data_IF_983655954133
#
_entry.id   IF_983655954133
#
_cell.length_a   1.000
_cell.length_b   1.000
_cell.length_c   1.000
_cell.angle_alpha   90.00
_cell.angle_beta   90.00
_cell.angle_gamma   90.00
#
_symmetry.space_group_name_H-M   'P 1'
#
loop_
_entity.id
_entity.type
_entity.pdbx_description
1 polymer ?
#
# COMPACT_ATOMS: atom_id res chain seq x y z
N UNK A 1 1.20 -47.72 11.59
CA UNK A 1 2.20 -46.98 11.23
C UNK A 1 1.40 -45.65 10.77
N UNK A 2 1.18 -44.62 11.28
CA UNK A 2 1.03 -43.28 10.85
C UNK A 2 1.86 -42.04 10.35
N UNK A 3 2.41 -41.62 9.47
CA UNK A 3 2.77 -41.00 8.85
C UNK A 3 2.95 -39.62 9.29
N UNK A 4 3.72 -38.63 9.63
CA UNK A 4 3.56 -37.33 10.80
C UNK A 4 3.41 -36.44 8.70
N UNK A 5 2.62 -35.48 8.31
CA UNK A 5 2.39 -34.81 7.49
C UNK A 5 3.57 -33.62 8.22
N UNK A 6 4.50 -33.26 7.96
CA UNK A 6 5.46 -32.27 8.29
C UNK A 6 4.99 -31.08 7.39
N UNK A 7 4.36 -30.21 7.74
CA UNK A 7 3.95 -28.86 7.18
C UNK A 7 5.27 -28.11 7.19
N UNK A 8 5.62 -28.43 6.07
CA UNK A 8 6.81 -27.31 5.68
C UNK A 8 7.01 -25.79 5.72
N UNK A 9 7.48 -24.96 6.65
CA UNK A 9 6.93 -23.60 7.00
C UNK A 9 7.28 -22.64 5.49
N UNK A 10 6.15 -22.18 5.12
CA UNK A 10 6.23 -21.42 3.59
C UNK A 10 7.47 -20.46 4.05
N UNK A 11 8.30 -20.57 3.69
CA UNK A 11 9.69 -19.91 3.30
C UNK A 11 9.18 -18.14 3.11
N UNK A 12 8.53 -17.26 4.00
CA UNK A 12 8.46 -15.76 4.03
C UNK A 12 10.15 -15.30 3.04
N UNK A 13 9.88 -15.09 2.15
CA UNK A 13 11.19 -14.42 1.25
C UNK A 13 10.99 -13.06 1.87
N UNK A 14 11.39 -13.03 3.00
CA UNK A 14 11.88 -11.66 4.06
C UNK A 14 13.28 -10.96 2.87
N UNK A 15 13.81 -10.61 1.90
CA UNK A 15 14.80 -9.80 1.89
C UNK A 15 14.26 -8.14 2.08
N UNK A 16 15.43 -7.86 3.24
CA UNK A 16 15.37 -6.45 3.53
C UNK A 16 15.14 -5.21 3.21
N UNK A 17 14.33 -4.70 2.96
CA UNK A 17 14.46 -3.57 1.89
C UNK A 17 15.66 -2.67 2.45
N UNK A 18 16.78 -2.93 2.12
CA UNK A 18 18.15 -1.51 2.40
C UNK A 18 17.57 -0.01 1.78
N UNK A 19 17.22 0.51 2.26
CA UNK A 19 17.08 1.96 2.65
C UNK A 19 18.04 2.83 3.54
N UNK A 20 17.88 4.00 2.69
CA UNK A 20 19.34 4.16 3.90
C UNK A 20 19.05 5.71 5.04
N UNK A 21 17.60 6.20 5.03
CA UNK A 21 17.74 6.98 5.91
C UNK A 21 16.53 6.19 7.14
N UNK A 22 16.89 6.02 8.36
CA UNK A 22 16.42 5.62 9.13
C UNK A 22 15.14 6.55 9.88
N UNK A 23 14.08 6.97 9.48
CA UNK A 23 13.14 7.72 9.62
C UNK A 23 12.48 6.98 10.84
N UNK A 24 11.77 7.59 12.00
CA UNK A 24 11.87 6.92 13.26
C UNK A 24 12.16 5.86 13.66
N UNK A 25 13.59 5.39 13.47
CA UNK A 25 14.15 4.52 13.82
C UNK A 25 13.67 2.95 13.17
N UNK A 26 12.94 3.29 12.27
CA UNK A 26 12.10 2.17 11.63
C UNK A 26 13.32 0.98 11.30
N UNK A 27 13.21 -0.33 11.45
CA UNK A 27 13.28 -1.74 10.92
C UNK A 27 12.74 -2.66 10.01
N UNK A 28 13.37 -2.59 8.91
CA UNK A 28 13.31 -3.18 7.54
C UNK A 28 13.33 -4.96 7.75
N UNK A 29 13.77 -5.25 8.94
CA UNK A 29 13.76 -7.24 9.21
C UNK A 29 11.88 -7.14 10.25
N UNK A 30 11.38 -6.30 10.82
CA UNK A 30 9.97 -6.36 11.07
C UNK A 30 9.19 -5.97 9.72
N UNK A 31 9.58 -5.32 8.22
CA UNK A 31 8.43 -5.37 7.60
C UNK A 31 7.51 -6.33 7.22
N UNK A 32 6.07 -5.85 7.22
CA UNK A 32 5.13 -7.00 6.62
C UNK A 32 4.89 -6.25 5.12
N UNK A 33 4.58 -7.04 4.27
CA UNK A 33 3.87 -6.79 3.09
C UNK A 33 2.46 -6.68 2.92
N UNK A 34 1.85 -5.89 2.89
CA UNK A 34 0.23 -5.80 2.88
C UNK A 34 -0.50 -5.43 1.57
N UNK A 35 0.18 -5.72 0.29
CA UNK A 35 -0.32 -5.62 -0.75
C UNK A 35 0.76 -5.45 -1.99
N UNK A 36 -0.18 -6.29 -2.65
CA UNK A 36 1.03 -7.08 -3.97
C UNK A 36 -0.09 -6.55 -5.25
N UNK A 37 0.63 -6.22 -6.13
CA UNK A 37 -0.02 -5.75 -7.68
C UNK A 37 1.08 -6.93 -8.42
N UNK A 38 0.97 -6.95 -10.21
CA UNK A 38 2.00 -7.19 -11.00
C UNK A 38 3.37 -6.68 -11.23
N UNK A 39 3.06 -5.12 -11.30
CA UNK A 39 4.57 -4.89 -11.33
C UNK A 39 4.96 -4.36 -9.69
N UNK A 40 4.66 -4.55 -8.47
CA UNK A 40 5.27 -4.34 -7.36
C UNK A 40 4.54 -4.71 -6.48
N UNK A 41 4.69 -4.70 -5.10
CA UNK A 41 4.59 -4.81 -3.63
C UNK A 41 4.37 -3.69 -2.99
N UNK A 42 3.36 -3.89 -1.72
CA UNK A 42 3.86 -2.28 -0.87
C UNK A 42 3.63 -3.06 0.50
N UNK A 43 4.34 -2.80 1.53
CA UNK A 43 5.02 -3.14 2.62
C UNK A 43 5.16 -1.68 3.61
N UNK A 44 4.32 -2.50 4.78
CA UNK A 44 4.97 -1.51 5.80
C UNK A 44 6.26 -1.56 6.79
N UNK A 45 7.00 -0.50 7.32
CA UNK A 45 8.06 -0.80 7.77
C UNK A 45 8.05 -0.28 9.28
N UNK A 46 7.81 -1.00 10.06
CA UNK A 46 7.68 -0.50 11.55
C UNK A 46 8.81 0.60 12.17
N UNK A 47 8.43 1.36 12.86
CA UNK A 47 9.86 2.17 13.63
C UNK A 47 9.44 2.48 15.04
N UNK A 48 10.19 2.89 16.17
CA UNK A 48 9.20 3.31 17.09
C UNK A 48 8.75 4.80 17.05
N UNK A 49 7.23 4.74 16.98
CA UNK A 49 6.81 5.45 17.33
C UNK A 49 5.99 5.73 15.58
N UNK A 50 6.80 5.81 14.66
CA UNK A 50 6.16 5.66 13.50
C UNK A 50 6.32 4.44 12.83
N UNK A 51 5.70 4.53 11.36
CA UNK A 51 5.85 3.41 10.51
C UNK A 51 5.81 4.12 9.08
N UNK A 52 6.20 3.36 8.32
CA UNK A 52 6.74 3.45 6.94
C UNK A 52 5.83 2.88 5.77
N UNK A 53 5.43 3.34 5.07
CA UNK A 53 5.13 2.60 3.67
C UNK A 53 5.82 2.84 2.74
N UNK A 54 6.01 1.43 1.94
CA UNK A 54 7.50 1.46 1.10
C UNK A 54 7.32 0.60 -0.10
N UNK A 55 7.35 1.28 -1.70
CA UNK A 55 6.66 0.59 -2.19
C UNK A 55 7.30 0.06 -3.25
N UNK A 56 7.61 -0.92 -3.83
CA UNK A 56 8.27 -1.72 -4.46
C UNK A 56 7.87 -1.51 -5.89
N UNK A 57 8.84 -1.52 -7.17
CA UNK A 57 8.43 -1.86 -8.61
C UNK A 57 9.70 -2.82 -9.28
N UNK A 58 9.37 -3.52 -9.59
CA UNK A 58 10.78 -4.98 -10.36
C UNK A 58 11.82 -5.10 -9.03
N UNK A 59 10.99 -5.03 -8.04
CA UNK A 59 12.23 -5.16 -6.72
C UNK A 59 12.98 -4.43 -6.41
N UNK A 60 12.72 -3.15 -7.00
CA UNK A 60 13.39 -1.94 -6.47
C UNK A 60 12.59 -1.31 -5.82
N UNK A 61 13.06 -0.33 -4.66
CA UNK A 61 12.57 0.53 -3.90
C UNK A 61 11.81 1.73 -4.75
N UNK A 62 10.28 1.72 -5.41
CA UNK A 62 9.62 2.83 -5.91
C UNK A 62 9.41 4.15 -4.96
N UNK A 63 9.61 4.15 -3.84
CA UNK A 63 8.40 4.96 -2.98
C UNK A 63 8.87 4.65 -1.37
N UNK A 64 8.94 5.91 -0.67
CA UNK A 64 8.50 5.53 0.51
C UNK A 64 7.66 7.05 1.14
N UNK A 65 6.92 6.66 2.11
CA UNK A 65 6.44 7.85 2.91
C UNK A 65 5.91 7.61 4.33
N UNK A 66 6.85 7.75 5.08
CA UNK A 66 6.66 7.72 6.66
C UNK A 66 5.85 8.85 7.47
N UNK A 67 4.96 8.49 8.41
CA UNK A 67 3.84 9.46 9.38
C UNK A 67 4.42 8.89 10.52
N UNK A 68 4.04 8.91 11.50
CA UNK A 68 3.37 8.62 13.29
C UNK A 68 2.61 7.60 13.14
N UNK A 69 2.54 6.61 14.10
CA UNK A 69 1.64 5.74 14.48
C UNK A 69 0.20 5.54 14.59
N UNK A 70 0.27 7.13 15.36
CA UNK A 70 -1.34 7.88 15.59
C UNK A 70 -1.40 8.47 14.38
N UNK A 71 -1.10 9.17 13.12
CA UNK A 71 -1.20 9.04 11.83
C UNK A 71 -2.35 8.50 11.34
N UNK A 72 -0.79 7.64 11.09
CA UNK A 72 -1.38 5.98 10.19
C UNK A 72 -2.53 5.21 10.52
N UNK A 73 -3.13 5.74 12.15
CA UNK A 73 -3.91 4.35 12.42
C UNK A 73 -5.75 5.70 12.10
N UNK A 74 -5.37 6.86 12.00
CA UNK A 74 -6.55 7.94 11.87
C UNK A 74 -7.09 8.35 10.42
N UNK A 75 -5.68 8.27 9.88
CA UNK A 75 -5.84 8.85 8.48
C UNK A 75 -5.22 7.75 7.87
N UNK A 76 -4.99 6.97 7.66
CA UNK A 76 -4.02 6.13 6.91
C UNK A 76 -2.98 6.23 6.42
N UNK A 77 -2.57 5.61 5.39
CA UNK A 77 -0.72 5.97 4.99
C UNK A 77 -1.25 6.22 3.11
N UNK A 78 -0.46 7.09 2.72
CA UNK A 78 -0.98 7.40 1.15
C UNK A 78 0.14 7.91 0.85
N UNK A 79 0.88 7.98 -0.42
CA UNK A 79 2.36 7.96 -1.15
C UNK A 79 1.67 8.49 -2.37
N UNK A 80 1.89 8.92 -2.78
CA UNK A 80 1.86 9.68 -4.59
C UNK A 80 2.85 9.80 -5.26
N UNK A 81 3.10 9.21 -6.33
CA UNK A 81 3.97 8.54 -7.71
C UNK A 81 3.49 9.37 -8.60
N UNK A 82 4.68 9.64 -9.41
CA UNK A 82 4.57 9.92 -10.99
C UNK A 82 4.40 8.88 -11.61
N UNK A 83 3.22 8.92 -12.24
CA UNK A 83 3.63 7.96 -13.40
C UNK A 83 4.48 7.77 -14.45
N UNK A 84 5.31 6.83 -14.76
CA UNK A 84 6.43 6.53 -15.55
C UNK A 84 6.38 6.82 -16.76
N UNK A 85 4.93 6.63 -17.31
CA UNK A 85 4.07 6.52 -19.01
C UNK A 85 3.10 7.47 -18.60
N UNK A 86 2.80 8.75 -19.62
CA UNK A 86 1.98 9.47 -20.09
C UNK A 86 1.41 10.40 -19.03
N UNK A 87 2.17 11.25 -18.60
CA UNK A 87 1.58 12.16 -17.49
C UNK A 87 0.85 12.33 -16.64
N UNK A 88 0.58 10.79 -16.43
CA UNK A 88 -0.38 10.45 -15.01
C UNK A 88 0.19 10.30 -13.54
N UNK A 89 -0.25 10.32 -12.31
CA UNK A 89 -0.05 10.25 -11.34
C UNK A 89 -0.76 8.94 -10.94
N UNK A 90 0.28 8.37 -9.86
CA UNK A 90 -1.10 7.14 -9.37
C UNK A 90 -0.47 7.30 -7.59
N UNK A 91 -1.39 7.35 -6.79
CA UNK A 91 -1.46 7.74 -5.56
C UNK A 91 -1.58 5.86 -5.18
N UNK A 92 -0.40 5.51 -4.12
CA UNK A 92 -0.74 4.42 -3.36
C UNK A 92 -0.97 4.72 -1.73
N UNK A 93 -2.07 3.91 -1.53
CA UNK A 93 -1.79 3.78 0.07
C UNK A 93 -2.91 2.64 0.83
N UNK A 94 -2.50 2.70 1.79
CA UNK A 94 -3.18 1.75 3.10
C UNK A 94 -3.82 2.30 3.96
N UNK A 95 -4.80 1.64 3.79
CA UNK A 95 -6.21 1.62 5.23
C UNK A 95 -5.93 1.43 6.52
N UNK A 96 -6.18 1.29 7.39
CA UNK A 96 -6.01 0.90 8.80
C UNK A 96 -7.33 -0.79 8.81
N UNK A 97 -7.04 -1.41 9.34
CA UNK A 97 -7.92 -2.50 10.05
C UNK A 97 -9.27 -1.98 10.65
N UNK A 98 -10.06 -2.66 10.30
CA UNK A 98 -11.41 -2.34 11.01
C UNK A 98 -12.17 -0.91 10.16
N UNK A 99 -11.77 -0.22 9.03
CA UNK A 99 -11.84 1.03 8.46
C UNK A 99 -13.23 0.40 7.33
N UNK A 100 -14.13 0.30 7.46
CA UNK A 100 -14.94 -0.10 6.68
C UNK A 100 -15.35 0.49 5.13
N UNK A 101 -15.10 1.98 5.28
CA UNK A 101 -15.36 2.60 4.25
C UNK A 101 -14.43 4.28 4.34
N UNK A 102 -13.74 4.50 3.17
CA UNK A 102 -13.04 5.63 2.99
C UNK A 102 -13.80 6.86 1.83
N UNK A 103 -13.42 7.58 2.06
CA UNK A 103 -13.61 9.02 1.27
C UNK A 103 -12.82 9.62 0.53
N UNK A 104 -12.87 9.60 -0.98
CA UNK A 104 -11.81 9.48 -2.00
C UNK A 104 -12.50 11.37 -2.21
N UNK A 105 -11.41 12.17 -2.45
CA UNK A 105 -11.57 13.98 -2.46
C UNK A 105 -10.56 13.96 -3.78
N UNK A 106 -11.53 14.83 -5.20
CA UNK A 106 -10.73 15.46 -6.15
C UNK A 106 -10.27 16.40 -5.65
N UNK A 107 -8.83 17.20 -6.56
CA UNK A 107 -9.13 18.16 -5.77
C UNK A 107 -10.49 19.13 -7.09
N UNK A 108 -10.61 18.59 -8.30
CA UNK A 108 -11.97 19.30 -8.71
C UNK A 108 -12.98 19.12 -8.10
N UNK A 109 -13.79 18.58 -7.92
CA UNK A 109 -14.81 18.34 -7.05
C UNK A 109 -14.66 18.06 -5.79
N UNK A 110 -15.69 19.05 -5.33
CA UNK A 110 -16.44 19.00 -4.00
C UNK A 110 -16.91 18.22 -3.27
N UNK A 111 -17.13 16.93 -4.31
CA UNK A 111 -17.61 15.72 -3.92
C UNK A 111 -16.96 14.51 -3.36
N UNK A 112 -17.15 14.27 -2.36
CA UNK A 112 -16.63 12.95 -1.76
C UNK A 112 -17.15 11.53 -2.15
N UNK A 113 -16.22 10.81 -2.46
CA UNK A 113 -16.85 9.71 -3.16
C UNK A 113 -16.68 8.23 -2.05
N UNK A 114 -17.71 8.20 -1.32
CA UNK A 114 -17.42 7.06 -0.11
C UNK A 114 -17.40 5.79 -0.75
N UNK A 115 -16.51 5.05 -0.13
CA UNK A 115 -16.59 3.45 -1.36
C UNK A 115 -16.04 2.59 0.00
N UNK A 116 -16.50 2.18 -0.13
CA UNK A 116 -16.49 0.32 0.82
C UNK A 116 -15.42 0.19 0.47
N UNK A 117 -14.49 -0.44 1.86
CA UNK A 117 -13.13 -1.20 1.52
C UNK A 117 -13.35 -2.28 1.45
N UNK A 118 -12.51 -3.01 0.75
CA UNK A 118 -12.30 -4.48 0.11
C UNK A 118 -11.18 -4.88 0.83
N UNK A 119 -10.17 -4.34 0.65
CA UNK A 119 -8.80 -5.14 1.59
C UNK A 119 -8.10 -3.62 1.92
N UNK A 120 -6.81 -3.66 2.66
CA UNK A 120 -6.38 -2.66 3.26
C UNK A 120 -5.40 -1.92 2.18
N UNK A 121 -4.68 -2.56 0.82
CA UNK A 121 -3.90 -1.99 0.33
C UNK A 121 -5.06 -1.38 -0.95
N UNK A 122 -4.39 -0.12 -1.64
CA UNK A 122 -5.10 0.48 -2.85
C UNK A 122 -4.12 1.21 -3.73
N UNK A 123 -4.54 1.40 -5.07
CA UNK A 123 -4.04 2.19 -5.99
C UNK A 123 -5.07 2.56 -6.50
N UNK A 124 -4.85 4.04 -6.75
CA UNK A 124 -5.40 5.05 -7.46
C UNK A 124 -4.68 5.61 -9.04
N UNK A 125 -5.94 5.32 -10.00
CA UNK A 125 -4.72 6.16 -11.04
C UNK A 125 -5.10 7.57 -11.11
N UNK A 126 -4.66 8.65 -11.27
CA UNK A 126 -4.63 9.97 -11.41
C UNK A 126 -4.17 10.36 -12.85
N UNK A 127 -5.43 11.01 -13.43
CA UNK A 127 -4.47 12.19 -14.97
C UNK A 127 -5.08 13.41 -14.90
N UNK A 128 -4.52 14.47 -14.73
CA UNK A 128 -4.92 15.78 -15.31
C UNK A 128 -5.13 16.46 -13.61
N UNK A 129 -5.34 15.76 -12.89
CA UNK A 129 -5.64 16.33 -11.37
C UNK A 129 -6.35 15.10 -10.82
N UNK A 130 -7.22 14.26 -11.57
CA UNK A 130 -8.74 13.71 -11.23
C UNK A 130 -8.12 12.14 -11.28
N UNK A 131 -8.57 11.88 -10.16
CA UNK A 131 -9.05 10.12 -9.73
C UNK A 131 -9.88 9.69 -11.03
N UNK A 132 -9.07 8.93 -11.65
CA UNK A 132 -9.84 8.08 -13.01
C UNK A 132 -10.02 6.66 -12.36
N UNK A 133 -9.25 6.11 -11.74
CA UNK A 133 -9.54 4.65 -11.38
C UNK A 133 -9.32 4.18 -10.06
N UNK A 134 -10.35 3.21 -9.55
CA UNK A 134 -9.34 2.60 -7.80
C UNK A 134 -9.09 1.72 -7.80
N UNK A 135 -8.28 0.90 -7.59
CA UNK A 135 -7.99 -0.52 -6.89
C UNK A 135 -7.60 -0.96 -6.07
N UNK A 136 -8.62 -1.74 -5.45
CA UNK A 136 -8.08 -2.64 -4.36
C UNK A 136 -6.92 -3.64 -4.18
N UNK A 137 -5.91 -3.48 -3.49
CA UNK A 137 -4.94 -4.77 -3.94
C UNK A 137 -4.47 -5.49 -2.54
N UNK A 138 -5.11 -6.83 -2.54
CA UNK A 138 -4.22 -7.95 -1.74
C UNK A 138 -3.28 -8.25 -1.65
N UNK A 139 -3.19 -9.34 -0.59
CA UNK A 139 -2.12 -10.08 -0.57
C UNK A 139 -1.59 -11.08 -1.70
N UNK A 140 -2.60 -11.68 -2.82
CA UNK A 140 -2.20 -12.58 -3.28
C UNK A 140 -1.79 -12.32 -4.90
N UNK A 141 -1.85 -10.62 -5.13
CA UNK A 141 -1.56 -10.50 -6.65
C UNK A 141 -2.93 -10.08 -7.15
N UNK A 142 -4.16 -10.43 -6.45
CA UNK A 142 -5.51 -10.51 -6.97
C UNK A 142 -5.84 -9.16 -7.14
N UNK A 143 -6.19 -8.39 -7.97
CA UNK A 143 -7.03 -7.10 -7.94
C UNK A 143 -8.28 -7.46 -7.39
N UNK A 144 -8.45 -7.15 -6.18
CA UNK A 144 -10.02 -7.66 -5.60
C UNK A 144 -10.90 -6.60 -6.30
N UNK A 145 -10.90 -5.56 -6.54
CA UNK A 145 -12.22 -4.93 -7.12
C UNK A 145 -11.39 -3.37 -8.05
N UNK A 146 -12.09 -3.10 -9.17
CA UNK A 146 -11.69 -2.29 -10.05
C UNK A 146 -12.90 -1.24 -10.00
N UNK A 147 -12.72 -0.11 -9.84
CA UNK A 147 -13.82 0.95 -9.89
C UNK A 147 -12.93 2.31 -10.89
N UNK A 148 -13.88 2.82 -11.79
CA UNK A 148 -13.81 3.45 -12.60
C UNK A 148 -14.58 4.93 -11.52
N UNK A 149 -12.89 5.95 -11.36
CA UNK A 149 -14.18 7.10 -10.79
C UNK A 149 -14.81 8.13 -11.70
N UNK A 150 -15.67 8.67 -11.38
CA UNK A 150 -16.56 9.42 -12.02
C UNK A 150 -15.39 10.74 -12.58
#
# INVERSE_FOLDING_TARGET
MRGRLELQPLQRQTRPLRTSTNVYGTNPDLSRRVARSADGAVFLVPGDGGICMVTTRSETVGGRACVTTGTALRDGLTFTQAATRAGGRRVEGVVPDGVARVELSSESESRLLSIDVCDNGFSIGVTSGEATTLRWLGESNAVMRELPVP
#
